data_IF_080448469610
#
_entry.id   IF_080448469610
#
_cell.length_a   1.000
_cell.length_b   1.000
_cell.length_c   1.000
_cell.angle_alpha   90.00
_cell.angle_beta   90.00
_cell.angle_gamma   90.00
#
_symmetry.space_group_name_H-M   'P 1'
#
loop_
_entity.id
_entity.type
_entity.pdbx_description
1 polymer ?
#
# COMPACT_ATOMS: atom_id res chain seq x y z
N UNK A 1 6.68 6.46 -10.29
CA UNK A 1 5.85 6.69 -8.97
C UNK A 1 5.67 7.59 -7.63
N UNK A 2 7.23 6.84 -6.95
CA UNK A 2 7.55 7.73 -6.00
C UNK A 2 8.26 9.45 -6.06
N UNK A 3 8.74 9.51 -7.68
CA UNK A 3 8.57 11.13 -8.22
C UNK A 3 7.49 11.72 -8.00
N UNK A 4 6.43 10.90 -8.43
CA UNK A 4 4.91 11.75 -8.43
C UNK A 4 4.47 11.80 -7.55
N UNK A 5 4.50 11.09 -6.26
CA UNK A 5 4.09 10.89 -4.98
C UNK A 5 4.50 12.41 -4.73
N UNK A 6 5.47 12.42 -4.82
CA UNK A 6 6.83 13.39 -3.99
C UNK A 6 5.72 14.83 -4.69
N UNK A 7 5.31 15.24 -6.00
CA UNK A 7 5.02 15.97 -6.51
C UNK A 7 3.77 16.99 -5.82
N UNK A 8 2.62 15.92 -5.44
CA UNK A 8 1.79 16.03 -4.31
C UNK A 8 1.90 16.88 -3.38
N UNK A 9 3.02 16.71 -2.59
CA UNK A 9 3.13 17.11 -1.64
C UNK A 9 3.09 18.53 -1.42
N UNK A 10 2.31 19.46 -0.85
CA UNK A 10 2.15 20.74 -0.53
C UNK A 10 3.39 21.59 1.00
N UNK A 11 4.54 21.26 0.82
CA UNK A 11 5.29 20.78 2.06
C UNK A 11 5.22 19.74 3.14
N UNK A 12 4.72 19.06 3.10
CA UNK A 12 4.18 17.95 4.29
C UNK A 12 5.32 17.22 4.12
N UNK A 13 5.85 16.63 5.23
CA UNK A 13 7.06 15.76 5.70
C UNK A 13 6.47 14.19 6.33
N UNK A 14 5.69 13.67 5.48
CA UNK A 14 5.02 12.24 5.84
C UNK A 14 6.08 11.21 6.59
N UNK A 15 6.12 10.31 7.04
CA UNK A 15 6.43 9.18 6.89
C UNK A 15 6.03 8.26 6.25
N UNK A 16 6.70 7.31 5.58
CA UNK A 16 6.62 6.36 4.49
C UNK A 16 6.84 5.19 5.24
N UNK A 17 6.28 4.26 5.31
CA UNK A 17 6.74 2.97 6.49
C UNK A 17 6.43 1.75 5.35
N UNK A 18 6.95 1.19 5.25
CA UNK A 18 7.78 -0.24 4.67
C UNK A 18 8.15 -1.09 5.22
N UNK A 19 7.73 -2.65 5.48
CA UNK A 19 8.68 -3.70 5.16
C UNK A 19 9.99 -3.76 4.67
N UNK A 20 10.83 -4.59 4.98
CA UNK A 20 12.10 -4.33 4.74
C UNK A 20 12.79 -5.57 3.42
N UNK A 21 11.58 -5.29 2.54
CA UNK A 21 11.98 -5.95 0.96
C UNK A 21 12.90 -5.20 0.28
N UNK A 22 13.74 -6.02 -0.48
CA UNK A 22 14.74 -5.44 -1.20
C UNK A 22 14.59 -4.33 -1.69
N UNK A 23 13.53 -4.20 -2.71
CA UNK A 23 13.33 -3.29 -3.22
C UNK A 23 12.94 -1.65 -2.71
N UNK A 24 12.43 -1.75 -1.19
CA UNK A 24 12.15 -0.45 -0.22
C UNK A 24 13.70 -0.09 0.07
N UNK A 25 14.80 -1.28 0.15
CA UNK A 25 16.21 -0.80 0.21
C UNK A 25 17.52 -0.41 -0.93
N UNK A 26 16.51 -0.26 -2.10
CA UNK A 26 17.45 0.11 -3.00
C UNK A 26 17.64 2.06 -3.26
N UNK A 27 18.44 2.15 -4.10
CA UNK A 27 18.85 3.56 -4.21
C UNK A 27 17.77 5.10 -4.39
N UNK A 28 16.40 4.13 -4.97
CA UNK A 28 15.44 5.42 -5.64
C UNK A 28 15.01 5.30 -4.39
N UNK A 29 14.53 4.53 -3.44
CA UNK A 29 13.83 4.91 -2.15
C UNK A 29 14.56 6.05 -1.21
N UNK A 30 15.43 5.71 -0.70
CA UNK A 30 16.35 6.95 0.08
C UNK A 30 16.18 8.11 -0.74
N UNK A 31 15.92 8.36 -1.54
CA UNK A 31 15.28 10.17 -2.43
C UNK A 31 14.33 10.48 -1.59
N UNK A 32 13.62 9.83 -0.97
CA UNK A 32 12.47 10.23 -0.44
C UNK A 32 12.88 11.15 0.71
N UNK A 33 13.99 10.83 1.74
CA UNK A 33 14.87 11.81 2.35
C UNK A 33 15.09 13.02 1.90
N UNK A 34 15.70 13.44 0.26
CA UNK A 34 15.90 14.59 0.23
C UNK A 34 14.48 15.62 0.12
N UNK A 35 13.62 14.51 0.53
CA UNK A 35 11.78 15.69 -0.50
C UNK A 35 11.21 15.74 1.49
N UNK A 36 12.39 15.70 2.25
CA UNK A 36 11.92 15.51 3.76
C UNK A 36 10.79 14.59 4.36
N UNK A 37 10.93 13.31 3.44
CA UNK A 37 9.75 12.51 4.25
C UNK A 37 10.76 11.00 4.51
N UNK A 38 10.22 10.94 5.82
CA UNK A 38 10.79 10.29 6.82
C UNK A 38 10.86 8.54 6.47
N UNK A 39 11.65 7.82 5.88
CA UNK A 39 11.54 6.33 6.16
C UNK A 39 11.46 5.69 7.43
N UNK A 40 10.36 4.64 7.25
CA UNK A 40 10.65 4.16 8.75
C UNK A 40 10.26 2.42 7.99
N UNK A 41 10.62 1.49 8.62
CA UNK A 41 10.95 0.38 8.16
C UNK A 41 10.80 -0.89 9.47
N UNK A 42 9.61 -2.06 9.14
CA UNK A 42 9.45 -2.90 9.71
C UNK A 42 10.66 -3.46 10.38
N UNK A 43 10.80 -4.28 11.96
CA UNK A 43 11.69 -4.88 12.59
C UNK A 43 11.67 -6.24 12.28
N UNK A 44 13.32 -6.88 11.92
CA UNK A 44 12.87 -8.16 11.64
C UNK A 44 12.43 -8.94 12.75
N UNK A 45 11.68 -10.28 11.59
CA UNK A 45 11.15 -10.59 12.61
C UNK A 45 9.80 -10.33 13.54
N UNK A 46 9.36 -8.86 13.38
CA UNK A 46 7.98 -8.42 13.82
C UNK A 46 6.72 -8.18 12.80
N UNK A 47 6.47 -8.73 13.01
CA UNK A 47 5.09 -9.19 12.45
C UNK A 47 3.88 -7.90 12.35
N UNK A 48 3.88 -7.47 13.94
CA UNK A 48 2.96 -6.65 14.13
C UNK A 48 3.47 -5.19 13.29
N UNK A 49 4.40 -4.90 12.90
CA UNK A 49 4.55 -3.41 12.25
C UNK A 49 3.97 -3.93 10.58
N UNK A 50 3.54 -4.60 10.32
CA UNK A 50 2.74 -5.27 9.03
C UNK A 50 1.52 -5.42 8.82
N UNK A 51 1.22 -6.21 10.10
CA UNK A 51 -0.14 -6.85 10.00
C UNK A 51 -1.51 -5.46 9.98
N UNK A 52 -1.07 -4.63 9.54
CA UNK A 52 -2.07 -3.58 9.28
C UNK A 52 -2.52 -3.68 7.60
N UNK A 53 -1.09 -3.33 7.05
CA UNK A 53 -1.13 -3.84 5.43
C UNK A 53 -1.60 -5.06 5.27
N UNK A 54 -1.15 -6.46 6.29
CA UNK A 54 -1.95 -7.74 5.32
C UNK A 54 -2.99 -7.99 6.07
N UNK A 55 -3.78 -7.21 6.78
CA UNK A 55 -4.88 -7.57 7.15
C UNK A 55 -5.63 -6.55 6.16
N UNK A 56 -5.74 -5.51 5.97
CA UNK A 56 -6.00 -4.77 4.35
C UNK A 56 -5.87 -5.52 3.14
N UNK A 57 -4.77 -6.08 2.75
CA UNK A 57 -4.57 -6.67 1.38
C UNK A 57 -5.85 -8.32 1.70
N UNK A 58 -5.57 -8.56 3.09
CA UNK A 58 -6.23 -9.98 3.38
C UNK A 58 -7.83 -9.51 3.25
N UNK A 59 -8.19 -8.81 3.78
CA UNK A 59 -10.08 -8.37 3.17
C UNK A 59 -10.08 -8.27 1.57
N UNK A 60 -9.05 -6.97 1.08
CA UNK A 60 -9.53 -6.99 -0.31
C UNK A 60 -8.87 -8.28 -1.25
N UNK A 61 -8.25 -9.07 -0.53
CA UNK A 61 -8.15 -10.36 -2.18
C UNK A 61 -9.47 -11.16 -1.53
N UNK A 62 -9.77 -11.73 -0.32
CA UNK A 62 -10.91 -11.95 -0.05
C UNK A 62 -12.52 -11.44 -0.73
N UNK A 63 -12.52 -10.23 -0.33
CA UNK A 63 -13.66 -9.59 -1.38
C UNK A 63 -13.75 -9.23 -2.65
N UNK A 64 -12.39 -9.62 -3.57
CA UNK A 64 -12.33 -9.67 -4.48
C UNK A 64 -12.59 -11.06 -5.30
N UNK A 65 -12.18 -12.01 -4.79
CA UNK A 65 -12.21 -13.20 -5.64
C UNK A 65 -13.46 -13.96 -4.68
N UNK A 66 -13.88 -13.56 -3.66
CA UNK A 66 -15.52 -14.61 -2.92
C UNK A 66 -16.55 -14.35 -4.04
N UNK A 67 -16.66 -15.96 -4.38
CA UNK A 67 -17.50 -16.46 -5.32
C UNK A 67 -17.19 -15.56 -6.67
N UNK A 68 -16.14 -15.52 -7.24
CA UNK A 68 -15.86 -14.99 -8.44
C UNK A 68 -14.59 -16.21 -9.03
N UNK A 69 -14.96 -15.98 -10.36
CA UNK A 69 -13.93 -16.44 -11.36
C UNK A 69 -13.68 -15.38 -12.62
N UNK A 70 -12.55 -15.67 -13.46
CA UNK A 70 -12.17 -14.26 -14.39
C UNK A 70 -11.77 -15.18 -15.01
N UNK A 71 -12.10 -14.82 -16.23
CA UNK A 71 -11.65 -15.33 -17.54
C UNK A 71 -10.88 -14.97 -18.62
N UNK A 72 -10.39 -13.28 -17.99
CA UNK A 72 -9.35 -12.32 -18.07
C UNK A 72 -8.56 -11.47 -17.40
N UNK A 73 -7.52 -10.97 -17.29
CA UNK A 73 -7.14 -10.07 -16.63
C UNK A 73 -7.69 -8.94 -16.83
N UNK A 74 -8.36 -8.29 -17.47
CA UNK A 74 -9.29 -6.73 -17.68
C UNK A 74 -10.17 -6.86 -16.55
N UNK A 75 -10.92 -8.20 -16.54
CA UNK A 75 -12.03 -8.70 -15.64
C UNK A 75 -12.00 -8.64 -14.24
N UNK A 76 -10.79 -9.00 -13.65
CA UNK A 76 -9.98 -9.01 -12.50
C UNK A 76 -9.90 -7.96 -12.31
N UNK A 77 -8.74 -7.14 -13.30
CA UNK A 77 -8.63 -6.07 -13.13
C UNK A 77 -9.89 -4.72 -12.55
N UNK A 78 -10.80 -4.93 -13.23
CA UNK A 78 -12.01 -3.98 -13.33
C UNK A 78 -12.48 -4.43 -11.59
N UNK A 79 -12.68 -5.31 -11.29
CA UNK A 79 -13.26 -5.89 -10.43
C UNK A 79 -11.97 -5.82 -8.74
N UNK A 80 -11.17 -6.09 -9.11
CA UNK A 80 -10.11 -5.39 -8.31
C UNK A 80 -9.88 -3.93 -8.02
N UNK A 81 -10.01 -3.17 -8.96
CA UNK A 81 -10.30 -1.57 -8.57
C UNK A 81 -11.38 -1.10 -7.72
N UNK A 82 -12.94 -1.76 -8.26
CA UNK A 82 -14.02 -1.22 -7.68
C UNK A 82 -13.74 -2.48 -5.97
N UNK A 83 -13.35 -3.05 -6.01
CA UNK A 83 -13.19 -3.45 -4.23
C UNK A 83 -11.78 -2.75 -3.62
N UNK A 84 -11.22 -2.45 -4.01
CA UNK A 84 -9.92 -1.67 -3.40
C UNK A 84 -10.72 -0.19 -2.93
N UNK A 85 -11.47 0.49 -4.02
CA UNK A 85 -11.96 1.87 -3.50
C UNK A 85 -13.03 1.51 -2.33
N UNK A 86 -13.78 0.05 -2.56
CA UNK A 86 -14.77 -0.40 -1.67
C UNK A 86 -13.65 -0.55 0.16
N UNK A 87 -12.88 -1.31 -0.46
CA UNK A 87 -12.12 -1.57 0.80
C UNK A 87 -11.68 -0.52 1.46
N UNK A 88 -11.12 0.21 0.78
CA UNK A 88 -10.38 1.93 1.26
C UNK A 88 -11.58 2.46 2.22
N UNK A 89 -12.98 2.73 1.39
CA UNK A 89 -13.81 3.40 2.09
C UNK A 89 -14.45 2.37 3.26
N UNK A 90 -14.45 1.31 3.47
CA UNK A 90 -15.07 0.69 4.84
C UNK A 90 -13.81 0.51 5.57
N UNK A 91 -12.67 0.75 5.52
CA UNK A 91 -11.66 1.28 6.80
C UNK A 91 -11.32 2.67 6.93
N UNK A 92 -12.06 3.08 6.18
CA UNK A 92 -12.03 4.85 6.70
C UNK A 92 -13.34 5.23 7.12
N UNK A 93 -14.55 4.86 7.07
CA UNK A 93 -15.79 4.93 7.60
C UNK A 93 -16.03 4.06 8.63
N UNK A 94 -15.42 3.28 9.63
CA UNK A 94 -15.33 2.88 10.99
C UNK A 94 -14.07 4.00 11.88
N UNK A 95 -14.52 5.18 11.04
CA UNK A 95 -13.85 6.46 12.60
C UNK A 95 -15.38 7.07 12.39
#
# INVERSE_FOLDING_TARGET
MMAQAVTRLNGETPILHSDQGWQYQMRGYPILLKHGIRQSMSRKGNCLDNAAMESFFGRLKTACYEGKQFDTFEQLEKRFMSTFIMTIMSVFSVN
#
